data_IF_270126642706
#
_entry.id   IF_270126642706
#
_cell.length_a   1.000
_cell.length_b   1.000
_cell.length_c   1.000
_cell.angle_alpha   90.00
_cell.angle_beta   90.00
_cell.angle_gamma   90.00
#
_symmetry.space_group_name_H-M   'P 1'
#
loop_
_entity.id
_entity.type
_entity.pdbx_description
1 polymer ?
#
# COMPACT_ATOMS: atom_id res chain seq x y z
N UNK A 1 19.71 11.29 -11.11
CA UNK A 1 19.17 10.36 -10.42
C UNK A 1 18.18 11.36 -9.31
N UNK A 2 17.25 11.26 -9.59
CA UNK A 2 16.07 11.79 -8.85
C UNK A 2 16.18 10.84 -7.65
N UNK A 3 15.31 11.90 -6.22
CA UNK A 3 15.01 11.50 -5.45
C UNK A 3 13.55 12.05 -5.19
N UNK A 4 12.44 11.19 -4.75
CA UNK A 4 10.95 10.99 -3.92
C UNK A 4 11.29 12.35 -2.67
N UNK A 5 10.47 13.69 -2.86
CA UNK A 5 10.57 14.33 -1.98
C UNK A 5 9.75 13.97 -0.89
N UNK A 6 9.60 14.11 0.36
CA UNK A 6 9.18 13.96 1.72
C UNK A 6 8.80 14.86 2.45
N UNK A 7 7.26 14.97 2.43
CA UNK A 7 6.83 16.72 2.85
C UNK A 7 6.50 16.44 4.85
N UNK A 8 6.80 15.07 5.17
CA UNK A 8 6.91 14.87 6.71
C UNK A 8 7.40 13.67 6.76
N UNK A 9 8.51 13.66 7.59
CA UNK A 9 9.31 12.45 8.64
C UNK A 9 9.03 12.09 9.98
N UNK A 10 8.71 11.88 10.16
CA UNK A 10 8.09 11.21 12.04
C UNK A 10 8.40 9.73 12.01
N UNK A 11 9.46 9.94 13.15
CA UNK A 11 9.79 8.85 14.00
C UNK A 11 8.53 8.18 14.90
N UNK A 12 9.22 6.85 14.40
CA UNK A 12 7.92 5.84 15.31
C UNK A 12 8.70 5.76 17.00
N UNK A 13 7.90 5.81 17.77
CA UNK A 13 8.08 5.07 19.23
C UNK A 13 8.88 3.67 19.29
N UNK A 14 9.82 3.71 19.32
CA UNK A 14 10.32 1.94 19.03
C UNK A 14 11.16 2.21 20.95
N UNK A 15 10.86 1.11 21.45
CA UNK A 15 12.17 0.28 22.26
C UNK A 15 12.96 -0.45 20.92
N UNK A 16 14.33 -0.05 21.10
CA UNK A 16 15.57 -0.07 20.00
C UNK A 16 15.65 -1.75 19.51
N UNK A 17 14.92 -2.59 19.76
CA UNK A 17 14.35 -4.22 19.56
C UNK A 17 13.58 -4.35 18.85
N UNK A 18 13.02 -3.93 18.56
CA UNK A 18 11.27 -4.24 18.18
C UNK A 18 11.51 -3.35 16.17
N UNK A 19 11.78 -4.56 15.39
CA UNK A 19 12.39 -3.55 13.52
C UNK A 19 10.03 -3.83 13.41
N UNK A 20 9.59 -3.02 13.02
CA UNK A 20 8.30 -2.88 12.13
C UNK A 20 8.80 -3.41 10.65
N UNK A 21 7.74 -4.19 9.84
CA UNK A 21 8.48 -5.12 8.84
C UNK A 21 7.53 -4.20 7.86
N UNK A 22 6.06 -4.01 8.20
CA UNK A 22 4.76 -3.49 6.96
C UNK A 22 3.69 -2.85 7.70
N UNK A 23 3.21 -2.45 7.10
CA UNK A 23 2.21 -1.47 7.94
C UNK A 23 1.02 -1.29 7.22
N UNK A 24 -0.53 -1.46 7.51
CA UNK A 24 -1.92 -0.92 7.00
C UNK A 24 -2.41 0.15 7.44
N UNK A 25 -3.35 0.75 7.20
CA UNK A 25 -4.17 1.85 7.71
C UNK A 25 -5.65 1.15 7.13
N UNK A 26 -6.40 1.30 8.37
CA UNK A 26 -7.88 1.18 8.47
C UNK A 26 -8.59 1.94 8.37
N UNK A 27 -8.53 3.66 7.94
CA UNK A 27 -8.75 4.99 7.80
C UNK A 27 -9.27 5.54 8.94
N UNK A 28 -8.93 4.87 10.40
CA UNK A 28 -9.02 5.55 11.85
C UNK A 28 -7.41 5.14 12.49
N UNK A 29 -6.68 4.07 12.11
CA UNK A 29 -5.88 3.67 12.55
C UNK A 29 -4.66 3.02 11.65
N UNK A 30 -3.62 2.99 12.24
CA UNK A 30 -2.28 2.12 12.04
C UNK A 30 -1.87 1.01 12.21
N UNK A 31 -1.74 0.06 12.00
CA UNK A 31 -1.25 -0.99 11.97
C UNK A 31 0.00 -1.69 11.82
N UNK A 32 1.01 -1.73 12.75
CA UNK A 32 2.56 -2.08 12.23
C UNK A 32 2.88 -3.59 12.51
N UNK A 33 3.15 -4.28 12.11
CA UNK A 33 3.59 -5.87 11.96
C UNK A 33 4.47 -5.41 12.96
N UNK A 34 5.02 -6.77 13.82
CA UNK A 34 6.33 -6.94 14.63
C UNK A 34 6.41 -8.87 14.61
N UNK A 35 6.83 -9.77 13.21
CA UNK A 35 6.52 -10.48 12.63
C UNK A 35 7.24 -11.60 13.75
N UNK A 36 8.46 -11.23 14.34
CA UNK A 36 9.19 -11.86 15.30
C UNK A 36 8.62 -12.43 16.70
N UNK A 37 7.47 -11.37 16.97
CA UNK A 37 6.85 -11.72 18.04
C UNK A 37 4.94 -11.88 17.57
N UNK A 38 4.91 -12.31 17.05
CA UNK A 38 3.36 -12.66 16.11
C UNK A 38 2.25 -11.52 16.71
N UNK A 39 2.59 -10.39 16.63
CA UNK A 39 1.53 -9.35 16.94
C UNK A 39 1.69 -8.09 16.03
N UNK A 40 0.82 -7.41 16.39
CA UNK A 40 0.52 -6.14 15.60
C UNK A 40 0.48 -4.74 16.58
N UNK A 41 1.08 -3.56 16.53
CA UNK A 41 0.91 -3.07 17.56
C UNK A 41 0.47 -1.70 16.41
N UNK A 42 -1.21 -0.86 17.50
CA UNK A 42 -1.96 -0.08 17.14
C UNK A 42 -1.59 1.38 17.29
N UNK A 43 -1.67 2.00 16.42
CA UNK A 43 -1.42 3.53 16.75
C UNK A 43 -2.64 4.30 16.37
N UNK A 44 -2.94 5.34 16.68
CA UNK A 44 -3.87 6.61 15.95
C UNK A 44 -2.94 7.38 15.01
N UNK A 45 -4.01 8.26 14.17
CA UNK A 45 -3.35 9.44 13.32
C UNK A 45 -2.06 9.97 13.66
N UNK A 46 -1.71 10.49 15.31
CA UNK A 46 -0.85 11.03 15.55
C UNK A 46 0.60 10.45 15.94
N UNK A 47 0.43 8.97 15.67
CA UNK A 47 1.23 8.01 15.86
C UNK A 47 1.94 8.23 17.33
N UNK A 48 0.56 7.76 17.92
CA UNK A 48 1.02 7.91 19.58
C UNK A 48 -0.17 5.84 19.94
N UNK A 49 0.94 5.26 20.64
CA UNK A 49 0.77 3.70 20.70
C UNK A 49 -1.05 3.47 21.55
N UNK A 50 -1.77 3.05 20.78
CA UNK A 50 -3.33 2.64 21.05
C UNK A 50 -3.33 1.16 22.08
N UNK A 51 -2.36 0.53 21.42
CA UNK A 51 -2.41 -0.76 21.53
C UNK A 51 -1.53 -1.86 21.02
N UNK A 52 -1.62 -3.33 21.45
CA UNK A 52 -0.97 -4.30 20.46
C UNK A 52 -1.97 -5.57 20.61
N UNK A 53 -2.23 -6.38 19.38
CA UNK A 53 -3.30 -7.15 19.20
C UNK A 53 -1.79 -8.56 18.89
N UNK A 54 -2.21 -9.65 19.77
CA UNK A 54 -1.80 -11.14 18.85
C UNK A 54 -2.19 -11.43 18.27
N UNK A 55 -1.20 -11.97 17.15
CA UNK A 55 -1.58 -12.44 15.80
C UNK A 55 -1.65 -14.29 16.22
N UNK A 56 -2.52 -15.11 15.34
CA UNK A 56 -2.16 -16.39 15.10
C UNK A 56 -1.20 -17.03 14.49
N UNK A 57 -0.66 -16.03 13.34
CA UNK A 57 0.78 -16.75 13.00
C UNK A 57 2.13 -15.33 12.98
N UNK A 58 2.97 -15.50 12.19
CA UNK A 58 3.97 -14.50 12.25
C UNK A 58 3.97 -14.11 10.30
N UNK A 59 2.85 -12.88 10.11
CA UNK A 59 2.58 -12.25 9.46
C UNK A 59 4.05 -11.42 8.53
N UNK A 60 4.34 -11.17 7.28
CA UNK A 60 5.52 -10.46 7.04
C UNK A 60 4.67 -9.06 6.54
N UNK A 61 3.67 -9.22 5.67
CA UNK A 61 2.63 -8.14 5.14
C UNK A 61 1.26 -8.28 5.15
N UNK A 62 0.54 -6.66 5.12
CA UNK A 62 -0.58 -6.76 5.36
C UNK A 62 -1.14 -5.58 4.24
N UNK A 63 -2.43 -5.46 4.25
CA UNK A 63 -3.34 -4.59 3.54
C UNK A 63 -4.51 -4.10 4.56
N UNK A 64 -5.09 -3.40 4.42
CA UNK A 64 -6.28 -3.41 4.69
C UNK A 64 -7.59 -2.90 3.48
N UNK A 65 -8.78 -3.78 3.39
CA UNK A 65 -9.49 -4.06 2.60
C UNK A 65 -10.63 -2.69 2.90
N UNK A 66 -11.08 -1.59 2.16
CA UNK A 66 -12.05 -1.27 2.61
C UNK A 66 -13.43 -1.54 1.84
N UNK A 67 -13.62 -1.95 0.89
CA UNK A 67 -14.57 -2.89 0.55
C UNK A 67 -15.28 -3.76 1.48
N UNK A 68 -14.35 -4.75 1.85
CA UNK A 68 -15.08 -5.76 2.91
C UNK A 68 -14.86 -5.48 4.04
N UNK A 69 -14.38 -4.24 4.70
CA UNK A 69 -13.58 -4.04 6.14
C UNK A 69 -13.00 -5.56 6.69
N UNK A 70 -12.10 -6.21 6.09
CA UNK A 70 -10.69 -6.80 6.11
C UNK A 70 -9.80 -6.04 6.17
N UNK A 71 -8.46 -7.40 6.95
CA UNK A 71 -7.26 -7.14 6.20
C UNK A 71 -7.04 -8.68 5.28
N UNK A 72 -6.11 -8.38 4.87
CA UNK A 72 -5.61 -9.44 4.40
C UNK A 72 -4.00 -9.15 4.70
N UNK A 73 -3.40 -10.28 4.98
CA UNK A 73 -1.98 -10.82 4.95
C UNK A 73 -1.06 -12.23 4.99
N UNK A 74 0.12 -12.07 4.35
CA UNK A 74 1.01 -13.03 4.13
C UNK A 74 1.97 -13.05 5.05
N UNK A 75 2.41 -14.89 5.02
CA UNK A 75 3.49 -15.38 6.05
C UNK A 75 4.47 -16.18 5.16
N UNK A 76 5.56 -15.58 5.36
CA UNK A 76 6.69 -16.02 5.17
C UNK A 76 6.72 -17.71 5.13
N UNK A 77 6.30 -18.08 6.03
CA UNK A 77 6.28 -19.17 6.25
C UNK A 77 5.23 -19.62 5.20
N UNK A 78 4.34 -19.06 4.93
CA UNK A 78 3.27 -19.59 3.88
C UNK A 78 2.79 -18.99 2.86
N UNK A 79 4.51 -18.88 2.02
CA UNK A 79 4.51 -17.70 0.86
C UNK A 79 3.70 -18.31 -0.65
N UNK A 80 2.97 -19.15 -0.44
CA UNK A 80 1.65 -19.70 -1.15
C UNK A 80 0.12 -19.81 -0.70
N UNK A 81 0.22 -18.21 0.60
CA UNK A 81 -1.19 -18.26 0.80
C UNK A 81 -1.36 -16.86 1.22
N UNK A 82 -2.56 -16.39 1.05
CA UNK A 82 -3.00 -15.04 1.55
C UNK A 82 -4.05 -15.21 2.67
N UNK A 83 -3.96 -14.53 4.09
CA UNK A 83 -5.26 -15.08 4.81
C UNK A 83 -6.28 -13.65 4.45
N UNK A 84 -7.13 -13.71 4.66
CA UNK A 84 -8.30 -12.91 5.30
C UNK A 84 -8.24 -12.80 7.14
N UNK A 85 -8.69 -11.19 7.34
CA UNK A 85 -8.64 -11.20 8.87
C UNK A 85 -9.92 -10.78 8.74
N UNK A 86 -10.68 -10.49 9.88
CA UNK A 86 -11.32 -9.99 10.76
C UNK A 86 -11.02 -8.84 11.39
N UNK A 87 -11.70 -7.53 11.26
CA UNK A 87 -11.15 -6.19 11.86
C UNK A 87 -10.85 -6.45 13.42
N UNK A 88 -10.64 -7.67 13.94
CA UNK A 88 -10.09 -7.99 14.82
C UNK A 88 -8.71 -8.79 15.06
N UNK A 89 -8.14 -8.64 13.50
CA UNK A 89 -7.35 -9.05 13.55
C UNK A 89 -7.24 -11.41 13.33
N UNK A 90 -8.83 -11.80 13.72
CA UNK A 90 -8.75 -12.95 13.39
C UNK A 90 -8.96 -13.90 12.15
N UNK A 91 -8.50 -15.03 11.75
CA UNK A 91 -8.36 -15.46 10.27
C UNK A 91 -10.08 -15.92 9.83
N UNK A 92 -10.72 -15.48 9.15
CA UNK A 92 -11.61 -16.02 8.34
C UNK A 92 -11.28 -16.64 7.12
N UNK A 93 -10.09 -16.36 6.20
CA UNK A 93 -10.43 -17.67 5.06
C UNK A 93 -9.17 -17.17 4.14
N UNK A 94 -8.36 -17.90 3.34
CA UNK A 94 -7.50 -17.69 2.39
C UNK A 94 -7.29 -17.69 0.87
N UNK A 95 -6.67 -17.31 0.29
CA UNK A 95 -6.47 -17.58 -0.98
C UNK A 95 -5.30 -18.53 -0.84
N UNK A 96 -5.70 -19.78 -2.11
CA UNK A 96 -4.45 -20.28 -1.96
C UNK A 96 -3.79 -20.39 -3.66
N UNK A 97 -2.25 -19.83 -3.58
CA UNK A 97 -1.53 -20.03 -4.93
C UNK A 97 -1.38 -21.30 -5.51
N UNK A 98 -1.70 -22.71 -5.85
CA UNK A 98 -1.30 -23.98 -6.41
C UNK A 98 0.00 -23.87 -7.00
N UNK A 99 0.14 -23.43 -7.94
CA UNK A 99 1.28 -22.81 -8.10
C UNK A 99 2.61 -22.76 -7.93
N UNK A 100 2.71 -22.07 -6.72
CA UNK A 100 3.19 -21.48 -5.56
C UNK A 100 4.06 -22.44 -4.73
N UNK A 101 4.15 -23.36 -4.74
CA UNK A 101 3.92 -24.80 -3.37
C UNK A 101 5.59 -24.74 -3.18
N UNK A 102 6.47 -24.46 -3.83
CA UNK A 102 7.72 -24.27 -3.26
C UNK A 102 8.21 -23.36 -2.50
N UNK A 103 8.86 -23.49 -1.66
CA UNK A 103 9.74 -22.55 -0.62
C UNK A 103 10.00 -21.60 -0.93
N UNK A 104 10.68 -21.10 -2.01
CA UNK A 104 11.46 -19.89 -2.45
C UNK A 104 10.95 -18.84 -2.70
N UNK A 105 9.31 -18.91 -3.34
CA UNK A 105 8.06 -17.55 -3.62
C UNK A 105 7.74 -17.23 -2.38
N UNK A 106 8.12 -16.14 -1.50
CA UNK A 106 7.68 -15.37 -0.07
C UNK A 106 6.94 -14.39 -0.85
N UNK A 107 6.15 -13.71 -0.67
CA UNK A 107 4.97 -12.45 -0.69
C UNK A 107 5.60 -11.16 0.09
N UNK A 108 6.24 -10.41 -0.57
CA UNK A 108 6.63 -9.44 -0.16
C UNK A 108 5.93 -8.11 0.31
N UNK A 109 4.56 -8.37 -0.70
CA UNK A 109 3.87 -7.04 -0.14
C UNK A 109 2.24 -7.50 -0.81
N UNK A 110 1.23 -6.68 -0.51
CA UNK A 110 0.14 -6.95 -0.40
C UNK A 110 -0.74 -5.37 -0.59
N UNK A 111 -1.13 -5.06 -1.57
CA UNK A 111 -1.82 -3.93 -1.76
C UNK A 111 -3.43 -4.24 -2.37
N UNK A 112 -4.44 -3.57 -1.69
CA UNK A 112 -6.01 -3.53 -2.07
C UNK A 112 -6.36 -2.46 -3.12
N UNK A 113 -7.07 -2.04 -4.15
CA UNK A 113 -7.55 -1.12 -5.03
C UNK A 113 -9.03 -1.48 -4.53
N UNK A 114 -8.88 -0.30 -4.06
CA UNK A 114 -10.79 -0.17 -3.68
C UNK A 114 -11.45 -0.04 -5.13
N UNK A 115 -11.04 0.44 -6.01
CA UNK A 115 -11.94 1.13 -7.40
C UNK A 115 -11.74 -0.16 -8.25
N UNK A 116 -10.89 -1.29 -8.53
CA UNK A 116 -10.99 -2.21 -9.29
C UNK A 116 -11.43 -3.71 -8.20
N UNK A 117 -11.63 -3.46 -7.08
CA UNK A 117 -12.05 -4.41 -6.60
C UNK A 117 -10.94 -6.03 -6.74
N UNK A 118 -9.54 -5.45 -6.78
CA UNK A 118 -8.64 -6.38 -7.10
C UNK A 118 -7.17 -6.71 -5.98
N UNK A 119 -6.19 -7.68 -5.28
CA UNK A 119 -5.25 -7.39 -5.11
C UNK A 119 -4.35 -7.22 -5.51
N UNK A 120 -3.34 -6.53 -5.61
CA UNK A 120 -2.36 -6.57 -6.25
C UNK A 120 -0.83 -7.20 -4.91
N UNK A 121 -0.25 -8.60 -5.73
CA UNK A 121 0.29 -9.07 -4.77
C UNK A 121 1.79 -9.08 -5.52
N UNK A 122 2.97 -8.92 -4.60
CA UNK A 122 3.97 -8.93 -5.19
C UNK A 122 5.31 -9.80 -4.47
N UNK A 123 6.00 -10.95 -4.94
CA UNK A 123 6.85 -11.82 -4.56
C UNK A 123 7.90 -10.98 -5.23
N UNK A 124 9.17 -11.20 -4.73
CA UNK A 124 10.76 -10.78 -5.13
C UNK A 124 10.98 -10.34 -6.40
N UNK A 125 9.97 -11.62 -7.34
CA UNK A 125 10.25 -11.85 -8.81
C UNK A 125 9.43 -11.18 -9.91
N UNK A 126 8.11 -11.04 -9.13
CA UNK A 126 7.00 -10.38 -9.53
C UNK A 126 6.27 -9.66 -9.02
N UNK A 127 5.21 -9.17 -9.92
CA UNK A 127 4.21 -8.63 -9.50
C UNK A 127 2.21 -9.16 -10.03
N UNK A 128 1.61 -9.55 -9.15
CA UNK A 128 0.26 -9.75 -9.72
C UNK A 128 -0.70 -9.03 -9.36
N UNK A 129 -1.84 -8.94 -10.46
CA UNK A 129 -3.53 -8.76 -10.00
C UNK A 129 -4.34 -10.17 -9.34
N UNK A 130 -4.49 -9.91 -8.88
CA UNK A 130 -5.61 -11.26 -8.18
C UNK A 130 -6.90 -10.72 -8.19
N UNK A 131 -7.79 -11.34 -8.78
CA UNK A 131 -8.95 -11.35 -8.03
C UNK A 131 -9.37 -12.08 -6.84
N UNK A 132 -10.45 -11.32 -5.86
CA UNK A 132 -10.59 -12.02 -4.75
C UNK A 132 -11.56 -13.10 -4.11
N UNK A 133 -12.76 -13.37 -5.83
CA UNK A 133 -13.69 -14.03 -5.59
C UNK A 133 -13.07 -15.67 -6.32
N UNK A 134 -12.46 -15.69 -7.61
CA UNK A 134 -11.87 -16.57 -8.13
C UNK A 134 -10.51 -16.93 -8.30
N UNK A 135 -9.60 -16.18 -7.02
CA UNK A 135 -8.27 -16.63 -7.12
C UNK A 135 -7.99 -16.66 -8.67
N UNK A 136 -7.77 -16.07 -9.57
CA UNK A 136 -7.47 -16.00 -10.58
C UNK A 136 -6.31 -14.57 -10.66
N UNK A 137 -5.15 -14.96 -11.55
CA UNK A 137 -4.41 -13.57 -11.54
C UNK A 137 -3.73 -13.22 -12.78
N UNK A 138 -3.10 -11.74 -12.94
CA UNK A 138 -2.76 -11.81 -14.12
C UNK A 138 -1.54 -11.43 -13.59
N UNK A 139 -0.49 -11.58 -14.41
CA UNK A 139 1.54 -10.92 -13.96
C UNK A 139 1.25 -9.90 -15.20
N UNK A 140 0.84 -8.77 -13.84
CA UNK A 140 1.64 -7.66 -14.11
C UNK A 140 3.16 -7.33 -14.72
N UNK A 141 4.01 -7.87 -13.69
CA UNK A 141 5.65 -7.97 -14.07
C UNK A 141 6.43 -8.87 -13.53
N UNK A 142 6.82 -9.52 -14.24
CA UNK A 142 8.01 -10.64 -13.93
C UNK A 142 9.81 -9.90 -14.57
N UNK A 143 10.43 -9.98 -13.35
CA UNK A 143 11.79 -9.82 -13.57
C UNK A 143 12.86 -10.70 -12.90
N UNK A 144 13.74 -10.58 -13.21
CA UNK A 144 15.43 -11.39 -12.80
C UNK A 144 16.45 -10.25 -12.56
N UNK A 145 16.34 -9.34 -12.14
CA UNK A 145 17.76 -8.05 -12.31
C UNK A 145 17.44 -7.55 -10.73
N UNK A 146 15.95 -7.52 -10.50
CA UNK A 146 15.51 -7.00 -9.50
C UNK A 146 15.15 -7.54 -8.40
N UNK A 147 14.79 -6.93 -7.13
CA UNK A 147 14.36 -7.75 -6.15
C UNK A 147 12.92 -6.63 -5.16
N UNK A 148 11.45 -7.02 -5.44
CA UNK A 148 10.62 -6.58 -5.55
C UNK A 148 10.44 -6.70 -4.05
N UNK A 149 10.28 -5.76 -3.35
CA UNK A 149 10.00 -5.60 -1.46
C UNK A 149 8.69 -4.57 -0.98
N UNK A 150 7.80 -4.04 -1.88
CA UNK A 150 7.28 -3.49 -1.42
C UNK A 150 6.34 -3.05 -2.88
N UNK A 151 4.83 -2.92 -2.41
CA UNK A 151 4.10 -2.60 -3.75
C UNK A 151 2.77 -1.29 -3.32
N UNK A 152 2.52 -0.76 -3.83
CA UNK A 152 0.73 -0.23 -3.46
C UNK A 152 -0.08 0.33 -4.67
N UNK A 153 -1.43 -0.01 -4.55
CA UNK A 153 -1.89 0.71 -5.52
C UNK A 153 -2.02 2.16 -5.37
N UNK A 154 -2.71 3.03 -6.43
CA UNK A 154 -2.78 4.44 -6.50
C UNK A 154 -4.21 4.35 -7.13
N UNK A 155 -5.08 3.23 -7.60
CA UNK A 155 -5.93 3.84 -8.49
C UNK A 155 -5.69 3.84 -9.70
N UNK A 156 -4.69 4.60 -10.33
CA UNK A 156 -4.25 5.18 -11.79
C UNK A 156 -2.85 4.00 -12.39
N UNK A 157 -2.67 3.44 -11.37
CA UNK A 157 -0.97 2.43 -11.20
C UNK A 157 -0.97 1.82 -9.95
N UNK A 158 0.53 1.48 -10.26
CA UNK A 158 1.25 0.73 -9.15
C UNK A 158 2.79 1.57 -8.66
N UNK A 159 2.81 1.87 -7.59
CA UNK A 159 3.95 2.28 -6.79
C UNK A 159 4.53 1.20 -6.53
N UNK A 160 6.05 0.80 -6.91
CA UNK A 160 6.53 -0.31 -6.61
C UNK A 160 7.98 -0.38 -6.42
N UNK A 161 8.31 -0.71 -5.47
CA UNK A 161 9.56 -0.74 -4.08
C UNK A 161 10.34 -1.50 -4.42
N UNK A 162 11.93 -1.49 -5.44
CA UNK A 162 12.78 -2.66 -5.23
C UNK A 162 13.96 -2.28 -4.76
N UNK A 163 14.61 -3.45 -4.97
CA UNK A 163 16.85 -3.57 -4.44
C UNK A 163 16.76 -3.98 -6.51
N UNK A 164 18.16 -3.22 -6.84
CA UNK A 164 18.53 -3.15 -8.00
C UNK A 164 20.07 -3.13 -7.89
N UNK A 165 20.98 -4.19 -7.35
CA UNK A 165 22.67 -3.96 -7.37
C UNK A 165 22.87 -3.17 -5.59
N UNK A 166 22.03 -4.04 -4.74
CA UNK A 166 22.22 -3.58 -3.34
C UNK A 166 21.97 -1.70 -3.18
N UNK A 167 20.93 -1.23 -3.99
CA UNK A 167 20.28 -0.09 -4.13
C UNK A 167 18.65 -0.42 -4.30
N UNK A 168 17.96 0.42 -3.10
CA UNK A 168 16.42 0.56 -3.30
C UNK A 168 16.22 1.54 -4.54
N UNK A 169 15.06 1.09 -4.94
CA UNK A 169 14.33 2.34 -6.52
C UNK A 169 12.89 2.39 -5.99
N UNK A 170 12.21 3.33 -5.93
CA UNK A 170 10.88 3.61 -5.71
C UNK A 170 10.56 3.64 -7.99
N UNK A 171 9.70 3.16 -7.81
CA UNK A 171 9.21 2.89 -9.70
C UNK A 171 7.75 3.12 -9.21
N UNK A 172 7.39 3.97 -10.51
CA UNK A 172 5.63 3.96 -11.07
C UNK A 172 5.86 2.81 -12.29
N UNK A 173 4.37 2.25 -12.47
CA UNK A 173 3.77 1.23 -12.93
C UNK A 173 2.47 1.25 -13.23
N UNK A 174 1.92 1.66 -14.56
CA UNK A 174 0.53 2.23 -15.24
C UNK A 174 -0.32 0.39 -15.06
N UNK A 175 -1.08 0.53 -15.34
CA UNK A 175 -1.82 -0.81 -15.53
C UNK A 175 -1.84 -1.87 -16.31
N UNK A 176 -0.78 -1.17 -17.50
CA UNK A 176 -0.76 -2.29 -18.73
C UNK A 176 0.77 -3.02 -18.26
N UNK A 177 1.86 -2.57 -16.83
CA UNK A 177 2.77 -2.93 -16.74
C UNK A 177 3.43 -2.19 -17.41
N UNK A 178 3.62 -0.79 -17.87
CA UNK A 178 4.70 0.17 -18.18
C UNK A 178 5.79 0.76 -17.20
N UNK A 179 6.56 0.79 -17.31
CA UNK A 179 7.65 1.88 -16.32
C UNK A 179 7.00 3.72 -16.79
N UNK A 180 6.92 4.13 -16.01
CA UNK A 180 6.59 6.02 -16.34
C UNK A 180 7.80 6.73 -15.52
N UNK A 181 7.85 6.52 -14.03
CA UNK A 181 9.38 7.23 -13.86
C UNK A 181 9.87 6.44 -12.49
N UNK A 182 11.48 6.35 -12.18
CA UNK A 182 12.14 5.85 -11.33
C UNK A 182 12.96 6.61 -10.41
N UNK A 183 12.84 6.68 -9.43
CA UNK A 183 13.13 7.59 -7.96
C UNK A 183 14.48 6.37 -7.08
N UNK A 184 15.42 6.87 -6.97
CA UNK A 184 16.67 6.38 -5.85
C UNK A 184 16.13 7.05 -4.06
N UNK A 185 16.27 5.60 -3.35
CA UNK A 185 16.24 6.17 -2.26
C UNK A 185 17.94 6.12 -1.75
N UNK A 186 17.67 7.66 -0.67
CA UNK A 186 19.02 7.65 0.26
C UNK A 186 18.64 7.55 1.56
N UNK A 187 19.58 7.12 2.34
CA UNK A 187 19.42 7.29 3.68
C UNK A 187 18.38 6.24 4.61
N UNK A 188 17.60 5.24 3.92
CA UNK A 188 16.90 4.89 4.26
C UNK A 188 16.09 3.57 3.72
N UNK A 189 15.55 2.30 4.03
CA UNK A 189 15.35 1.13 3.41
C UNK A 189 13.87 1.34 3.68
N UNK A 190 13.05 1.69 2.74
CA UNK A 190 11.78 1.44 2.67
C UNK A 190 11.15 -0.09 3.01
N UNK A 191 10.39 -0.65 4.05
CA UNK A 191 10.16 -1.75 4.66
C UNK A 191 8.50 -2.23 4.21
N UNK A 192 7.80 -1.07 3.96
CA UNK A 192 5.95 -1.04 3.73
C UNK A 192 5.64 0.70 3.26
N UNK A 193 4.81 0.41 2.24
CA UNK A 193 4.37 1.27 1.45
C UNK A 193 2.66 0.88 1.91
N UNK A 194 1.58 2.45 2.10
CA UNK A 194 0.65 1.93 1.25
C UNK A 194 -0.31 3.87 1.37
N UNK A 195 -1.10 3.75 0.99
CA UNK A 195 -1.73 4.55 0.39
C UNK A 195 -2.66 5.79 1.51
N UNK A 196 -2.45 6.23 1.87
CA UNK A 196 -2.97 6.79 3.31
C UNK A 196 -4.32 7.64 2.81
N UNK A 197 -4.22 8.65 2.15
CA UNK A 197 -5.59 9.46 1.54
C UNK A 197 -5.36 10.12 0.19
N UNK A 198 -6.89 10.77 -0.09
CA UNK A 198 -6.46 11.17 -1.55
C UNK A 198 -7.16 12.48 -1.35
N UNK A 199 -6.64 13.37 -1.67
CA UNK A 199 -7.03 14.19 -1.75
C UNK A 199 -7.64 15.28 -3.09
N UNK A 200 -9.20 15.57 -2.82
CA UNK A 200 -10.17 15.33 -3.81
C UNK A 200 -10.12 17.12 -4.31
N UNK A 201 -9.31 18.12 -3.92
CA UNK A 201 -9.03 19.07 -4.00
C UNK A 201 -8.04 19.53 -5.32
N UNK A 202 -6.91 18.88 -4.78
CA UNK A 202 -5.54 18.49 -5.69
C UNK A 202 -5.40 17.63 -6.53
N UNK A 203 -6.46 16.55 -6.57
CA UNK A 203 -6.57 15.37 -6.85
C UNK A 203 -4.73 14.53 -6.35
N UNK A 204 -4.01 14.80 -5.35
CA UNK A 204 -3.04 14.30 -5.32
C UNK A 204 -3.25 13.10 -4.07
N UNK A 205 -2.53 11.90 -4.34
CA UNK A 205 -2.46 10.95 -3.52
C UNK A 205 -1.45 10.91 -2.60
N UNK A 206 -2.23 10.81 -1.70
CA UNK A 206 -0.65 10.80 -0.30
C UNK A 206 -0.25 9.19 0.63
N UNK A 207 0.95 9.23 -0.13
CA UNK A 207 1.72 8.00 0.24
C UNK A 207 2.28 8.02 1.67
N UNK A 208 2.00 7.17 2.39
CA UNK A 208 2.84 6.79 3.61
C UNK A 208 3.70 5.61 3.03
N UNK A 209 5.09 5.86 4.25
CA UNK A 209 6.32 4.68 4.03
C UNK A 209 6.71 4.56 5.33
N UNK A 210 6.86 2.86 5.22
CA UNK A 210 7.57 2.84 6.75
C UNK A 210 9.05 2.36 6.46
N UNK A 211 9.73 3.49 7.03
CA UNK A 211 11.07 3.44 6.67
C UNK A 211 12.06 2.51 8.03
N UNK A 212 13.31 2.56 7.31
CA UNK A 212 14.61 2.39 8.73
C UNK A 212 15.55 3.12 8.20
N UNK A 213 16.14 3.69 9.33
CA UNK A 213 17.18 4.44 8.95
C UNK A 213 18.50 3.95 9.71
N UNK A 214 19.94 4.43 9.09
CA UNK A 214 20.96 3.29 9.73
C UNK A 214 20.68 4.20 11.61
N UNK A 215 20.95 2.88 12.15
CA UNK A 215 20.64 2.85 13.73
C UNK A 215 19.94 1.62 14.36
N UNK A 216 19.07 1.27 13.01
CA UNK A 216 17.63 0.57 13.30
C UNK A 216 16.52 1.30 13.85
N UNK A 217 16.21 2.64 13.74
CA UNK A 217 14.95 3.32 14.04
C UNK A 217 14.11 3.28 12.91
N UNK A 218 12.73 3.14 13.33
CA UNK A 218 11.98 3.46 12.28
C UNK A 218 11.05 4.83 11.86
N UNK A 219 10.79 4.78 11.02
CA UNK A 219 10.03 6.18 10.56
C UNK A 219 8.94 5.93 9.49
N UNK A 220 8.47 6.94 9.77
CA UNK A 220 6.83 7.23 8.81
C UNK A 220 7.68 8.54 7.75
N UNK A 221 7.85 8.10 6.68
CA UNK A 221 8.33 8.76 5.47
C UNK A 221 6.57 9.33 4.80
N UNK A 222 6.70 10.92 4.59
CA UNK A 222 4.92 10.87 3.66
C UNK A 222 5.56 11.48 2.96
N UNK A 223 4.58 11.53 1.61
CA UNK A 223 4.98 12.19 -0.05
C UNK A 223 3.50 12.45 -1.00
N UNK A 224 3.77 12.88 -1.40
CA UNK A 224 1.69 13.12 -2.44
C UNK A 224 2.29 13.63 -3.96
N UNK A 225 1.59 12.57 -4.45
CA UNK A 225 2.17 12.11 -5.54
C UNK A 225 0.61 12.51 -6.61
N UNK A 226 1.19 13.28 -7.15
CA UNK A 226 -0.27 13.83 -8.32
C UNK A 226 -0.34 12.65 -9.43
N UNK A 227 -2.05 12.52 -9.88
CA UNK A 227 -2.46 11.78 -11.23
C UNK A 227 -1.53 12.57 -12.06
N UNK A 228 -1.23 11.69 -13.53
CA UNK A 228 -0.62 11.85 -14.48
C UNK A 228 -1.50 12.76 -15.11
N UNK A 229 -1.20 13.83 -15.75
CA UNK A 229 -1.78 14.67 -16.29
C UNK A 229 -2.57 13.93 -17.57
N UNK A 230 -3.81 14.05 -17.89
CA UNK A 230 -4.37 13.67 -19.39
C UNK A 230 -3.95 15.07 -20.51
N UNK A 231 -2.28 15.01 -21.07
CA UNK A 231 -2.06 16.18 -21.42
C UNK A 231 -2.13 15.94 -22.81
N UNK A 232 -3.58 15.37 -23.19
CA UNK A 232 -4.11 14.99 -24.52
C UNK A 232 -6.02 15.10 -24.24
N UNK A 233 -6.73 15.93 -23.71
CA UNK A 233 -8.03 16.34 -23.85
C UNK A 233 -7.87 17.43 -24.68
N UNK A 234 -7.86 17.74 -26.34
CA UNK A 234 -8.12 18.85 -27.30
C UNK A 234 -9.35 19.55 -26.32
N UNK A 235 -8.88 20.89 -25.92
CA UNK A 235 -9.87 21.43 -25.74
C UNK A 235 -10.90 21.80 -26.90
N UNK A 236 -12.12 21.57 -26.95
CA UNK A 236 -13.15 21.71 -27.44
C UNK A 236 -13.81 22.43 -26.77
N UNK A 237 -13.78 23.84 -26.76
CA UNK A 237 -15.11 24.73 -26.73
C UNK A 237 -16.40 24.23 -26.84
N UNK A 238 -16.79 23.90 -25.43
CA UNK A 238 -18.07 23.32 -25.12
C UNK A 238 -18.89 24.44 -24.30
N UNK A 239 -19.99 25.46 -25.05
CA UNK A 239 -20.34 26.34 -24.15
C UNK A 239 -20.81 25.82 -22.91
N UNK A 240 -20.78 27.18 -22.22
CA UNK A 240 -21.43 27.23 -20.72
C UNK A 240 -22.98 26.50 -20.55
N UNK A 241 -23.32 25.37 -20.52
CA UNK A 241 -24.27 24.90 -19.45
C UNK A 241 -23.48 24.16 -18.57
N UNK A 242 -23.73 24.19 -17.19
CA UNK A 242 -22.77 23.73 -15.75
C UNK A 242 -22.79 22.03 -15.65
N UNK A 243 -21.63 21.72 -16.58
CA UNK A 243 -21.37 20.48 -15.99
C UNK A 243 -20.42 20.64 -15.38
N UNK A 244 -20.55 20.33 -14.06
CA UNK A 244 -19.57 20.02 -12.88
C UNK A 244 -18.26 19.25 -13.92
N UNK A 245 -17.14 19.32 -13.63
CA UNK A 245 -15.79 18.25 -14.49
C UNK A 245 -16.34 16.90 -13.58
N UNK A 246 -16.47 16.17 -14.59
CA UNK A 246 -16.71 14.60 -14.28
C UNK A 246 -15.36 14.44 -13.49
N UNK A 247 -15.28 14.06 -12.48
CA UNK A 247 -14.71 13.35 -11.51
C UNK A 247 -14.45 12.04 -11.85
N UNK A 248 -13.56 11.50 -12.58
CA UNK A 248 -13.40 10.12 -12.98
C UNK A 248 -14.44 9.31 -12.62
N UNK A 249 -15.18 8.69 -13.31
CA UNK A 249 -16.33 7.73 -13.36
C UNK A 249 -15.98 6.31 -12.23
N UNK A 250 -15.05 6.67 -11.31
CA UNK A 250 -14.96 5.39 -10.80
C UNK A 250 -15.45 6.11 -8.78
N UNK A 251 -16.54 5.64 -8.63
CA UNK A 251 -16.56 5.95 -7.12
C UNK A 251 -15.89 5.86 -5.95
N UNK A 252 -14.33 6.41 -6.00
CA UNK A 252 -12.90 6.55 -5.43
C UNK A 252 -12.97 7.69 -4.25
N UNK A 253 -13.72 8.65 -4.25
CA UNK A 253 -14.19 9.77 -3.61
C UNK A 253 -15.43 9.16 -2.55
N UNK A 254 -15.96 8.17 -2.56
CA UNK A 254 -16.86 7.11 -1.48
C UNK A 254 -16.04 6.51 -0.70
N UNK A 255 -15.39 5.90 -1.24
CA UNK A 255 -14.95 4.37 -0.64
C UNK A 255 -13.50 5.06 0.05
N UNK A 256 -12.91 6.57 0.34
CA UNK A 256 -12.14 6.79 1.59
C UNK A 256 -12.15 7.68 2.68
N UNK A 257 -12.03 7.20 3.59
CA UNK A 257 -12.38 8.50 4.33
C UNK A 257 -11.72 9.47 4.21
N UNK A 258 -12.53 10.86 3.76
CA UNK A 258 -12.25 11.92 3.55
C UNK A 258 -12.03 12.96 4.67
N UNK A 259 -10.73 13.72 4.53
CA UNK A 259 -10.47 15.12 5.41
C UNK A 259 -11.29 16.02 4.90
N UNK A 260 -12.72 16.43 6.25
CA UNK A 260 -12.62 18.13 5.93
C UNK A 260 -12.49 18.93 7.07
N UNK A 261 -11.99 20.27 6.37
CA UNK A 261 -11.36 21.14 6.90
C UNK A 261 -11.48 20.94 8.67
N UNK A 262 -10.71 21.06 9.56
CA UNK A 262 -10.96 20.50 11.27
C UNK A 262 -9.82 19.39 11.76
N UNK A 263 -9.90 18.83 10.60
CA UNK A 263 -9.54 17.39 11.69
C UNK A 263 -10.17 16.39 12.22
N UNK A 264 -11.45 16.31 12.15
CA UNK A 264 -12.66 15.43 12.26
C UNK A 264 -13.03 14.56 10.69
N UNK A 265 -12.54 13.25 11.04
CA UNK A 265 -13.22 12.28 10.10
C UNK A 265 -14.91 12.36 9.85
N UNK A 266 -15.56 12.85 9.04
CA UNK A 266 -16.82 12.62 8.73
C UNK A 266 -16.91 11.30 8.16
N UNK A 267 -17.99 10.32 8.41
CA UNK A 267 -18.33 8.95 8.30
C UNK A 267 -19.67 9.86 7.61
N UNK A 268 -18.97 9.17 5.92
CA UNK A 268 -20.33 9.51 5.21
C UNK A 268 -21.07 8.00 5.20
N UNK A 269 -22.16 8.22 5.84
CA UNK A 269 -23.26 6.97 5.58
C UNK A 269 -23.53 6.39 4.16
N UNK A 270 -23.39 5.03 4.27
CA UNK A 270 -23.63 4.25 3.01
C UNK A 270 -25.31 4.74 2.66
#
# INVERSE_FOLDING_TARGET
MEFLEYIEEAQLPVNSYDSYHSMAFDGDYYYFLLPYQARTVKYNSNFEKIGSVPLRRKYSCMCYDFNYACFWAASAKYGNKIFKLDNKLNEMDCIVFEEYQTIDKVITSISCDPCSDSLFVSFSDQVLELDKITGQYKVLKQTSEEWITGIVSLGWGLMVVSFIEDKQYIYFMDENGEYSKQYGMDGYVIKGVLQSFYNEETGDICVSMLAAKAGGYSYILKTTISTPEDDNIPSQSVEEDAITPSCCNCCCCHCHPCMVDGGTWDKVPC
#
